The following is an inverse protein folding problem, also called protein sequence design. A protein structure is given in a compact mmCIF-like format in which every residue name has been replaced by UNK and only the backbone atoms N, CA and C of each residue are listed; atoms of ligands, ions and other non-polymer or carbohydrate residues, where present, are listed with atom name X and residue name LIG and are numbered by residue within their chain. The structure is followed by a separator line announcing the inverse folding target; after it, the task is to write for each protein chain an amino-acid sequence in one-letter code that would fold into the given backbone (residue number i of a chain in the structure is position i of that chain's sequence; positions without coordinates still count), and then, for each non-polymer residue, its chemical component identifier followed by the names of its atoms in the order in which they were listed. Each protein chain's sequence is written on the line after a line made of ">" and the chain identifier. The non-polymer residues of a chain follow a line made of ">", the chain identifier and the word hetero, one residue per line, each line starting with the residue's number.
data_IF_990160098730
#
_entry.id   IF_990160098730
#
_cell.length_a   1.000
_cell.length_b   1.000
_cell.length_c   1.000
_cell.angle_alpha   90.00
_cell.angle_beta   90.00
_cell.angle_gamma   90.00
#
_symmetry.space_group_name_H-M   'P 1'
#
loop_
_entity.id
_entity.type
_entity.pdbx_description
1 polymer ?
#
# COMPACT_ATOMS: atom_id res chain seq x y z
N UNK A 1 50.03 -6.52 -1.47
CA UNK A 1 50.86 -6.70 0.14
C UNK A 1 50.61 -5.65 0.79
N UNK A 2 49.82 -4.46 0.54
CA UNK A 2 49.05 -3.80 1.47
C UNK A 2 48.28 -4.24 3.07
N UNK A 3 47.61 -4.98 2.26
CA UNK A 3 46.61 -5.77 3.34
C UNK A 3 47.44 -5.73 4.75
N UNK A 4 48.74 -6.53 4.71
CA UNK A 4 49.60 -6.72 5.76
C UNK A 4 50.02 -5.32 6.39
N UNK A 5 49.48 -4.75 5.77
CA UNK A 5 49.88 -3.34 6.54
C UNK A 5 48.66 -3.05 7.68
N UNK A 6 47.56 -2.97 6.68
CA UNK A 6 46.29 -3.15 7.62
C UNK A 6 45.68 -3.76 8.29
N UNK A 7 46.23 -4.47 8.58
CA UNK A 7 45.87 -5.57 9.32
C UNK A 7 46.85 -7.19 9.01
N UNK A 8 48.59 -6.44 10.14
CA UNK A 8 49.04 -7.50 10.32
C UNK A 8 48.94 -8.78 10.61
N UNK A 9 49.66 -9.92 10.37
CA UNK A 9 48.97 -11.31 10.51
C UNK A 9 50.60 -12.29 10.91
N UNK A 10 50.46 -12.99 11.68
CA UNK A 10 51.34 -13.79 12.17
C UNK A 10 50.98 -15.00 12.17
N UNK A 11 51.45 -15.65 11.24
CA UNK A 11 50.56 -17.21 10.80
C UNK A 11 51.64 -18.18 11.07
N UNK A 12 51.47 -19.38 11.78
CA UNK A 12 52.10 -20.32 12.91
C UNK A 12 53.08 -21.34 11.40
N UNK A 13 51.70 -21.36 10.46
CA UNK A 13 52.41 -22.79 9.69
C UNK A 13 53.08 -23.51 9.86
N UNK A 14 52.26 -24.41 10.62
CA UNK A 14 52.70 -25.22 11.67
C UNK A 14 52.61 -26.59 10.58
N UNK A 15 51.42 -27.11 10.26
CA UNK A 15 51.02 -27.78 9.12
C UNK A 15 51.96 -27.94 7.78
N UNK A 16 52.57 -26.99 7.83
CA UNK A 16 54.02 -27.00 5.83
C UNK A 16 54.67 -28.05 6.75
N UNK A 17 55.39 -28.12 8.14
CA UNK A 17 56.51 -28.60 8.21
C UNK A 17 56.89 -29.84 7.83
N UNK A 18 55.77 -30.79 6.75
CA UNK A 18 55.91 -31.66 5.98
C UNK A 18 56.68 -31.85 5.02
N UNK A 19 56.70 -30.32 4.75
CA UNK A 19 57.41 -29.80 3.32
C UNK A 19 59.04 -29.44 3.51
N UNK A 20 59.74 -29.87 2.50
CA UNK A 20 61.54 -29.50 2.83
C UNK A 20 61.36 -27.84 2.06
N UNK A 21 62.85 -27.15 3.01
CA UNK A 21 62.52 -25.69 3.05
C UNK A 21 62.16 -24.67 2.00
N UNK A 22 62.18 -25.12 0.15
CA UNK A 22 62.18 -24.50 -0.46
C UNK A 22 60.28 -24.47 -0.91
N UNK A 23 59.96 -25.57 -0.45
CA UNK A 23 58.35 -25.78 -1.07
C UNK A 23 57.83 -25.50 0.41
N UNK A 24 58.21 -25.17 1.43
CA UNK A 24 57.63 -24.89 2.39
C UNK A 24 57.14 -23.16 2.67
N UNK A 25 57.91 -22.87 2.21
CA UNK A 25 58.24 -21.24 1.86
C UNK A 25 57.18 -21.00 0.42
N UNK A 26 57.20 -21.67 -0.78
CA UNK A 26 56.30 -21.14 -1.81
C UNK A 26 54.59 -21.66 -1.51
N UNK A 27 54.58 -22.70 0.13
CA UNK A 27 53.71 -22.66 0.58
C UNK A 27 52.93 -22.08 1.23
N UNK A 28 53.60 -21.22 1.99
CA UNK A 28 53.51 -19.97 3.22
C UNK A 28 53.22 -18.46 2.32
N UNK A 29 53.78 -18.82 0.91
CA UNK A 29 53.78 -17.40 0.49
C UNK A 29 52.45 -17.28 -0.37
N UNK A 30 52.12 -19.16 -0.91
CA UNK A 30 50.79 -19.13 -1.53
C UNK A 30 49.47 -18.67 -0.18
N UNK A 31 49.73 -19.08 0.66
CA UNK A 31 48.75 -18.57 1.80
C UNK A 31 48.67 -17.31 2.24
N UNK A 32 49.63 -16.96 2.14
CA UNK A 32 49.55 -15.16 2.22
C UNK A 32 48.59 -13.96 1.35
N UNK A 33 49.14 -14.70 0.39
CA UNK A 33 48.85 -14.43 -1.06
C UNK A 33 47.07 -14.08 -1.13
N UNK A 34 47.17 -15.81 -0.65
CA UNK A 34 45.47 -15.99 -0.69
C UNK A 34 44.97 -15.46 0.27
N UNK A 35 45.17 -14.87 1.49
CA UNK A 35 44.65 -14.15 2.20
C UNK A 35 44.68 -12.94 2.21
N UNK A 36 45.44 -12.39 2.04
CA UNK A 36 45.14 -10.72 1.26
C UNK A 36 44.08 -10.55 -0.01
N UNK A 37 44.49 -11.44 -1.28
CA UNK A 37 43.41 -11.60 -1.97
C UNK A 37 41.82 -12.03 -1.18
N UNK A 38 41.46 -12.73 -0.49
CA UNK A 38 40.25 -12.99 -0.02
C UNK A 38 39.66 -11.59 1.02
N UNK A 39 40.59 -11.02 1.36
CA UNK A 39 40.18 -9.81 2.14
C UNK A 39 39.82 -8.79 1.50
N UNK A 40 40.42 -8.35 0.25
CA UNK A 40 40.00 -7.31 -0.85
C UNK A 40 38.67 -8.06 -1.66
N UNK A 41 38.31 -9.33 -1.77
CA UNK A 41 37.38 -10.19 -2.48
C UNK A 41 35.73 -10.29 -1.60
N UNK A 42 36.43 -9.84 -0.08
CA UNK A 42 35.63 -9.23 1.38
C UNK A 42 34.82 -8.29 1.00
N UNK A 43 36.03 -7.58 1.34
CA UNK A 43 35.97 -5.99 0.86
C UNK A 43 34.62 -5.59 -0.19
N UNK A 44 35.26 -5.96 -1.37
CA UNK A 44 34.73 -5.66 -2.62
C UNK A 44 33.30 -6.52 -3.30
N UNK A 45 33.11 -7.25 -2.00
CA UNK A 45 31.55 -8.05 -2.17
C UNK A 45 30.33 -7.07 -2.08
N UNK A 46 29.19 -7.56 -2.52
CA UNK A 46 28.14 -6.61 -2.16
C UNK A 46 27.03 -7.65 -1.94
N UNK A 47 25.71 -7.10 -1.39
CA UNK A 47 24.68 -7.75 -1.40
C UNK A 47 23.90 -8.51 -2.47
N UNK A 48 24.36 -8.33 -3.55
CA UNK A 48 23.99 -9.30 -4.98
C UNK A 48 24.92 -10.07 -5.13
N UNK A 49 26.10 -10.13 -4.32
CA UNK A 49 26.82 -11.01 -4.83
C UNK A 49 26.43 -12.76 -4.22
N UNK A 50 26.83 -13.40 -5.10
CA UNK A 50 26.27 -15.02 -4.84
C UNK A 50 26.59 -15.22 -3.34
N UNK A 51 25.56 -16.04 -2.92
CA UNK A 51 25.65 -16.86 -1.46
C UNK A 51 26.73 -17.76 -1.48
N UNK A 52 26.87 -18.16 -2.79
CA UNK A 52 27.93 -19.62 -3.08
C UNK A 52 29.59 -19.05 -2.64
N UNK A 53 29.78 -17.49 -3.47
CA UNK A 53 30.65 -16.88 -2.99
C UNK A 53 31.40 -16.95 -1.61
N UNK A 54 30.34 -16.54 -0.87
CA UNK A 54 30.43 -16.39 0.46
C UNK A 54 30.89 -17.87 1.40
N UNK A 55 29.82 -18.84 0.91
CA UNK A 55 30.85 -20.40 1.40
C UNK A 55 32.16 -20.60 1.15
N UNK A 56 32.36 -20.29 -0.22
CA UNK A 56 33.44 -20.29 -0.41
C UNK A 56 34.61 -19.51 0.11
N UNK A 57 34.37 -18.65 0.28
CA UNK A 57 35.30 -17.29 1.47
C UNK A 57 35.38 -18.10 2.38
N UNK A 58 34.28 -18.81 3.01
CA UNK A 58 34.11 -19.62 4.56
C UNK A 58 35.10 -20.54 4.74
N UNK A 59 35.25 -21.49 3.76
CA UNK A 59 35.94 -22.68 3.19
C UNK A 59 37.34 -21.88 3.63
N UNK A 60 37.66 -21.55 2.48
CA UNK A 60 39.43 -20.69 2.29
C UNK A 60 39.68 -20.02 4.36
N UNK A 61 38.58 -19.23 4.22
CA UNK A 61 39.28 -18.87 6.04
C UNK A 61 39.48 -20.04 6.92
N UNK A 62 38.74 -20.90 7.08
CA UNK A 62 38.67 -22.06 8.07
C UNK A 62 40.06 -22.66 7.83
N UNK A 63 40.67 -23.12 6.58
CA UNK A 63 42.01 -23.58 6.15
C UNK A 63 42.88 -22.45 6.65
N UNK A 64 43.22 -21.44 6.40
CA UNK A 64 44.03 -20.16 6.55
C UNK A 64 44.22 -19.87 8.03
N UNK A 65 42.81 -20.39 8.95
CA UNK A 65 42.73 -20.18 10.66
C UNK A 65 43.24 -21.38 10.77
N UNK A 66 43.98 -22.97 10.61
CA UNK A 66 44.54 -23.74 10.57
C UNK A 66 45.94 -23.80 10.53
N UNK A 67 46.42 -22.55 9.13
CA UNK A 67 47.68 -22.21 9.90
C UNK A 67 48.18 -21.10 10.23
N UNK A 68 46.77 -20.68 11.13
CA UNK A 68 47.36 -19.49 12.47
C UNK A 68 47.24 -18.40 11.84
N UNK A 69 46.27 -18.23 10.89
CA UNK A 69 45.98 -16.46 9.93
C UNK A 69 44.46 -16.21 11.35
N UNK A 70 45.13 -14.63 11.63
CA UNK A 70 43.61 -14.34 12.29
C UNK A 70 42.80 -13.91 11.02
N UNK A 71 41.70 -14.53 10.94
CA UNK A 71 40.77 -15.01 9.87
C UNK A 71 38.98 -13.85 10.65
N UNK A 72 39.48 -13.42 12.00
CA UNK A 72 38.03 -13.19 13.10
C UNK A 72 37.02 -11.98 12.33
N UNK A 73 38.27 -10.73 11.31
CA UNK A 73 37.54 -9.59 10.70
C UNK A 73 37.00 -10.06 9.74
N UNK A 74 37.62 -10.27 8.89
CA UNK A 74 36.97 -11.38 7.57
C UNK A 74 35.53 -11.59 7.51
N UNK A 75 36.40 -13.28 8.84
CA UNK A 75 34.67 -13.91 8.62
C UNK A 75 33.97 -12.87 9.80
N UNK A 76 33.65 -12.18 10.21
CA UNK A 76 32.53 -11.21 10.97
C UNK A 76 31.69 -10.46 9.96
N UNK A 77 32.33 -10.33 8.91
CA UNK A 77 32.54 -8.95 8.07
C UNK A 77 31.38 -10.18 6.63
N UNK A 78 31.59 -11.31 6.34
CA UNK A 78 31.00 -12.20 5.84
C UNK A 78 30.11 -12.54 6.52
N UNK A 79 29.29 -13.21 7.44
CA UNK A 79 28.62 -13.60 8.34
C UNK A 79 27.55 -12.34 8.56
N UNK A 80 27.95 -11.15 8.55
CA UNK A 80 27.47 -9.98 8.81
C UNK A 80 26.26 -9.64 7.60
N UNK A 81 27.53 -9.83 6.08
CA UNK A 81 26.66 -9.64 4.79
C UNK A 81 25.65 -10.33 4.31
N UNK A 82 25.84 -12.01 4.64
CA UNK A 82 24.44 -13.40 4.83
C UNK A 82 23.24 -12.85 5.69
N UNK A 83 23.88 -12.37 6.85
CA UNK A 83 22.84 -11.76 7.58
C UNK A 83 21.70 -10.56 7.11
N UNK A 84 22.50 -10.06 6.54
CA UNK A 84 21.78 -8.64 5.74
C UNK A 84 21.07 -9.36 4.53
N UNK A 85 21.50 -10.02 3.51
CA UNK A 85 21.17 -10.84 2.81
C UNK A 85 19.55 -11.81 2.71
N UNK A 86 19.91 -12.35 4.04
CA UNK A 86 19.14 -13.38 4.46
C UNK A 86 17.66 -11.98 4.63
N UNK A 87 18.02 -10.77 5.36
CA UNK A 87 17.07 -9.86 6.12
C UNK A 87 16.36 -9.21 4.69
N UNK A 88 17.04 -9.01 3.80
CA UNK A 88 16.54 -8.70 2.36
C UNK A 88 16.01 -9.59 1.98
N UNK A 89 16.04 -10.81 1.82
CA UNK A 89 15.02 -11.26 1.38
C UNK A 89 13.40 -11.89 1.79
N UNK A 90 13.48 -11.78 3.11
CA UNK A 90 11.96 -11.30 4.00
C UNK A 90 11.30 -10.19 3.47
N UNK A 91 12.21 -9.16 3.67
CA UNK A 91 11.93 -7.62 3.14
C UNK A 91 11.11 -7.57 1.81
N UNK A 92 11.70 -8.49 0.84
CA UNK A 92 11.17 -8.53 -0.26
C UNK A 92 9.58 -9.43 -0.81
N UNK A 93 9.86 -10.53 0.09
CA UNK A 93 8.41 -11.02 0.13
C UNK A 93 7.97 -10.67 0.62
N UNK A 94 8.18 -9.58 1.98
CA UNK A 94 7.25 -8.88 2.77
C UNK A 94 6.04 -7.75 1.81
N UNK A 95 7.38 -7.44 1.54
CA UNK A 95 6.62 -6.20 0.05
C UNK A 95 6.11 -6.84 -1.09
N UNK A 96 6.34 -7.89 -1.43
CA UNK A 96 5.55 -8.53 -2.70
C UNK A 96 4.47 -8.75 -2.23
N UNK A 97 3.84 -9.30 -1.23
CA UNK A 97 2.58 -9.66 -0.54
C UNK A 97 2.13 -7.82 -0.17
N UNK A 98 2.43 -7.32 0.30
CA UNK A 98 1.86 -5.54 0.73
C UNK A 98 1.18 -5.51 -0.71
N UNK A 99 2.06 -5.40 -1.89
CA UNK A 99 1.92 -5.12 -3.32
C UNK A 99 0.30 -5.65 -3.19
N UNK A 100 0.55 -7.17 -3.22
CA UNK A 100 -0.57 -8.03 -3.53
C UNK A 100 -1.62 -7.69 -3.03
N UNK A 101 -1.89 -6.84 -1.58
CA UNK A 101 -3.03 -6.72 -0.76
C UNK A 101 -3.48 -5.33 -1.21
N UNK A 102 -2.28 -4.27 -1.80
CA UNK A 102 -2.64 -3.08 -2.38
C UNK A 102 -3.75 -3.06 -3.45
N UNK A 103 -3.20 -3.66 -4.12
CA UNK A 103 -4.13 -4.13 -5.51
C UNK A 103 -5.28 -4.39 -5.51
N UNK A 104 -5.71 -5.56 -4.90
CA UNK A 104 -6.88 -6.43 -4.35
C UNK A 104 -7.70 -4.88 -3.67
N UNK A 105 -7.72 -3.81 -2.53
CA UNK A 105 -7.94 -2.78 -2.16
C UNK A 105 -8.35 -1.90 -3.47
N UNK A 106 -7.16 -1.82 -4.62
CA UNK A 106 -7.46 -0.87 -5.26
C UNK A 106 -8.60 -0.97 -6.29
N UNK A 107 -8.69 -2.49 -6.74
CA UNK A 107 -9.76 -2.91 -7.26
C UNK A 107 -10.98 -2.64 -6.77
N UNK A 108 -11.13 -3.28 -5.03
CA UNK A 108 -12.14 -2.61 -4.23
C UNK A 108 -12.95 -1.34 -4.15
N UNK A 109 -11.79 -0.67 -4.34
CA UNK A 109 -12.60 0.58 -4.39
C UNK A 109 -13.17 1.71 -5.51
N UNK A 110 -12.37 0.98 -6.87
CA UNK A 110 -12.92 1.43 -7.48
C UNK A 110 -14.13 0.55 -8.01
N UNK A 111 -14.83 -0.39 -7.98
CA UNK A 111 -16.13 -1.58 -7.91
C UNK A 111 -16.88 -0.56 -6.95
N UNK A 112 -16.13 0.47 -5.67
CA UNK A 112 -17.09 1.24 -4.73
C UNK A 112 -17.53 2.47 -6.03
N UNK A 113 -16.85 3.15 -6.09
CA UNK A 113 -16.79 4.63 -6.79
C UNK A 113 -17.83 4.04 -7.73
N UNK A 114 -17.78 3.20 -8.36
CA UNK A 114 -18.88 2.63 -9.66
C UNK A 114 -20.02 2.75 -9.57
N UNK A 115 -20.55 1.79 -7.97
CA UNK A 115 -21.60 2.21 -7.51
C UNK A 115 -22.38 3.14 -7.02
N UNK A 116 -21.14 3.82 -6.26
CA UNK A 116 -21.52 5.26 -5.78
C UNK A 116 -21.93 5.91 -6.99
N UNK A 117 -21.44 6.24 -7.96
CA UNK A 117 -21.98 7.12 -9.23
C UNK A 117 -23.29 6.50 -9.66
N UNK A 118 -23.66 5.22 -9.74
CA UNK A 118 -25.24 4.64 -9.69
C UNK A 118 -26.11 5.48 -8.94
N UNK A 119 -25.82 5.16 -7.79
CA UNK A 119 -26.98 5.33 -6.26
C UNK A 119 -26.59 6.91 -6.49
N UNK A 120 -25.54 7.75 -6.95
CA UNK A 120 -25.79 9.49 -6.94
C UNK A 120 -26.71 9.86 -8.31
N UNK A 121 -26.80 8.97 -9.33
CA UNK A 121 -27.53 9.32 -10.35
C UNK A 121 -29.09 9.05 -10.08
N UNK A 122 -29.45 7.99 -9.32
CA UNK A 122 -30.40 7.51 -9.29
C UNK A 122 -30.85 8.89 -7.82
N UNK A 123 -30.37 9.00 -6.79
CA UNK A 123 -30.29 9.93 -5.59
C UNK A 123 -30.80 11.27 -6.71
N UNK A 124 -30.23 11.62 -7.80
CA UNK A 124 -30.73 12.83 -8.70
C UNK A 124 -32.09 12.90 -9.28
N UNK A 125 -32.21 11.43 -10.09
CA UNK A 125 -33.69 11.68 -10.28
C UNK A 125 -34.70 11.25 -9.82
N UNK A 126 -34.33 11.06 -8.56
CA UNK A 126 -35.37 11.01 -7.45
C UNK A 126 -35.59 12.27 -6.67
N UNK A 127 -34.70 13.05 -6.64
CA UNK A 127 -34.94 14.45 -6.35
C UNK A 127 -35.68 15.74 -7.47
N UNK A 128 -35.22 15.24 -8.56
CA UNK A 128 -35.91 16.14 -9.49
C UNK A 128 -37.41 15.32 -9.97
N UNK A 129 -38.09 14.24 -9.40
CA UNK A 129 -39.19 13.79 -9.22
C UNK A 129 -39.99 14.84 -8.21
N UNK A 130 -39.38 14.59 -6.93
CA UNK A 130 -39.95 15.63 -5.70
C UNK A 130 -40.13 16.78 -6.06
N UNK A 131 -39.18 17.49 -6.88
CA UNK A 131 -39.51 18.76 -7.23
C UNK A 131 -40.29 18.86 -7.59
N UNK A 132 -40.72 18.26 -9.38
CA UNK A 132 -41.72 18.62 -9.76
C UNK A 132 -43.29 18.23 -9.04
N UNK A 133 -42.95 17.10 -8.54
CA UNK A 133 -44.36 16.91 -7.57
C UNK A 133 -44.75 18.01 -6.31
N UNK A 134 -43.90 18.79 -5.99
CA UNK A 134 -44.13 20.49 -5.36
C UNK A 134 -44.54 21.05 -5.94
N UNK A 135 -44.09 21.16 -6.89
CA UNK A 135 -44.55 22.44 -7.93
C UNK A 135 -46.34 22.02 -8.37
N UNK A 136 -46.46 20.77 -8.67
CA UNK A 136 -48.01 20.07 -9.24
C UNK A 136 -48.61 20.88 -7.71
N UNK A 137 -48.07 20.41 -6.57
CA UNK A 137 -49.12 20.02 -5.32
C UNK A 137 -48.82 22.04 -4.90
N UNK A 138 -48.26 22.97 -5.20
CA UNK A 138 -48.42 24.43 -4.77
C UNK A 138 -49.66 24.74 -6.33
N UNK A 139 -49.06 24.39 -7.39
CA UNK A 139 -50.76 24.70 -8.28
C UNK A 139 -51.98 24.36 -8.40
N UNK A 140 -51.92 22.72 -7.62
CA UNK A 140 -53.12 22.32 -7.15
C UNK A 140 -54.04 23.26 -5.82
N UNK A 141 -52.79 23.61 -4.85
CA UNK A 141 -53.24 24.33 -3.63
C UNK A 141 -54.27 25.91 -4.35
N UNK A 142 -53.24 26.53 -4.91
CA UNK A 142 -53.76 27.72 -5.76
C UNK A 142 -55.09 27.44 -6.19
N UNK A 143 -55.15 27.09 -7.27
CA UNK A 143 -56.67 26.28 -7.90
C UNK A 143 -57.77 25.66 -6.74
N UNK A 144 -57.44 25.27 -5.93
CA UNK A 144 -58.51 24.41 -4.75
C UNK A 144 -58.71 26.10 -3.98
N UNK A 145 -58.39 27.11 -3.51
CA UNK A 145 -57.98 28.35 -2.95
C UNK A 145 -58.81 29.33 -3.92
N UNK A 146 -58.52 28.92 -5.09
CA UNK A 146 -59.70 30.14 -5.96
C UNK A 146 -60.90 29.25 -6.37
N UNK A 147 -60.97 28.08 -6.45
CA UNK A 147 -62.59 27.27 -6.37
C UNK A 147 -63.14 27.97 -5.11
N UNK A 148 -62.16 27.93 -3.78
CA UNK A 148 -62.91 27.93 -2.51
C UNK A 148 -63.18 29.37 -2.55
N UNK A 149 -62.78 30.50 -2.94
CA UNK A 149 -63.35 31.84 -3.06
C UNK A 149 -64.66 31.72 -3.77
N UNK A 150 -64.17 31.66 -5.24
CA UNK A 150 -65.50 31.25 -5.89
C UNK A 150 -66.81 30.36 -5.19
N UNK A 151 -66.60 29.67 -4.96
CA UNK A 151 -67.70 28.67 -3.83
C UNK A 151 -68.52 29.55 -2.79
N UNK A 152 -67.72 30.15 -2.24
CA UNK A 152 -67.86 31.42 -1.52
C UNK A 152 -69.31 32.15 -2.17
N UNK A 153 -68.60 32.94 -2.67
CA UNK A 153 -68.92 34.11 -3.62
C UNK A 153 -70.50 33.69 -3.98
N UNK A 154 -70.47 32.39 -4.39
CA UNK A 154 -71.82 31.66 -5.42
C UNK A 154 -72.90 31.56 -4.04
N UNK A 155 -72.74 30.90 -2.77
CA UNK A 155 -73.38 30.77 -1.55
C UNK A 155 -73.42 32.45 -1.48
N UNK A 156 -73.01 32.87 -1.46
CA UNK A 156 -73.67 34.66 -0.91
C UNK A 156 -74.89 34.97 -2.02
N UNK A 157 -74.50 34.73 -3.13
CA UNK A 157 -75.22 35.14 -4.55
C UNK A 157 -76.52 34.63 -3.87
N UNK A 158 -76.67 32.86 -3.69
CA UNK A 158 -77.79 32.05 -3.17
C UNK A 158 -78.86 32.53 -2.09
N UNK A 159 -78.21 32.63 -0.74
CA UNK A 159 -78.07 33.37 0.16
C UNK A 159 -79.37 34.72 -0.29
N UNK A 160 -78.76 35.55 -0.95
CA UNK A 160 -79.44 37.15 -1.12
C UNK A 160 -80.74 36.40 -2.06
N UNK A 161 -80.45 35.41 -3.11
CA UNK A 161 -81.69 35.15 -3.94
C UNK A 161 -82.93 34.81 -3.52
N UNK A 162 -82.45 33.97 -2.21
CA UNK A 162 -83.52 33.28 -1.61
C UNK A 162 -84.51 34.06 -0.61
N UNK A 163 -83.70 35.06 0.14
CA UNK A 163 -83.94 36.10 0.70
C UNK A 163 -85.35 37.24 -0.65
N UNK A 164 -84.76 37.50 -1.86
CA UNK A 164 -85.60 38.11 -2.47
C UNK A 164 -86.66 37.51 -2.73
N UNK A 165 -86.65 35.43 -2.94
CA UNK A 165 -87.96 34.69 -3.21
C UNK A 165 -89.25 35.16 -2.35
N UNK A 166 -88.34 34.52 -0.67
CA UNK A 166 -88.97 34.66 0.56
C UNK A 166 -90.11 36.01 0.29
N UNK A 167 -89.14 37.08 0.02
CA UNK A 167 -90.34 38.67 -0.28
C UNK A 167 -90.94 38.46 -0.60
N UNK A 168 -91.05 38.08 -2.07
CA UNK A 168 -91.65 38.09 -3.21
C UNK A 168 -93.02 37.15 -2.57
N UNK A 169 -92.68 36.41 -1.82
CA UNK A 169 -93.69 35.15 -1.56
C UNK A 169 -94.63 35.41 -0.53
N UNK A 170 -94.49 36.19 0.92
CA UNK A 170 -94.93 36.99 1.48
C UNK A 170 -95.79 37.99 0.69
N UNK A 171 -95.13 38.96 0.06
CA UNK A 171 -96.15 40.33 -0.51
C UNK A 171 -97.08 39.38 -1.51
N UNK A 172 -97.31 38.14 -2.07
CA UNK A 172 -98.64 37.63 -2.96
C UNK A 172 -99.43 36.59 -2.38
N UNK A 173 -99.17 36.49 -0.66
CA UNK A 173 -100.06 35.96 -0.24
C UNK A 173 -100.56 36.52 0.94
N UNK A 174 -100.66 38.03 0.98
CA UNK A 174 -101.57 39.12 1.46
C UNK A 174 -102.25 39.91 0.56
#
# INVERSE_FOLDING_TARGET
>A
MDIFQEMPQKPHFRPLKKYIGLEREGHALGHMITFSTLVETTRNSKLGTPTSCFEDILKVLANLKLHGFDVRKVQTRVELLLKKKDSQGSLNKTSEIAKGKLIKVTVEVGEHEAELDKVTKDINKVSHRITELRELVANLNDKHDSLTKKKLEAGFRITNLQKKADSIDKCTRS
#
